data_IF_743534172718
#
_entry.id   IF_743534172718
#
_cell.length_a   1.000
_cell.length_b   1.000
_cell.length_c   1.000
_cell.angle_alpha   90.00
_cell.angle_beta   90.00
_cell.angle_gamma   90.00
#
_symmetry.space_group_name_H-M   'P 1'
#
loop_
_entity.id
_entity.type
_entity.pdbx_description
1 polymer ?
#
# COMPACT_ATOMS: atom_id res chain seq x y z
N UNK A 1 7.41 -2.88 -2.64
CA UNK A 1 5.98 -3.45 -2.53
C UNK A 1 6.07 -4.45 -3.15
N UNK A 2 5.29 -5.85 -3.42
CA UNK A 2 5.02 -6.75 -3.92
C UNK A 2 3.75 -6.73 -4.69
N UNK A 3 3.95 -7.20 -5.83
CA UNK A 3 2.77 -7.21 -6.67
C UNK A 3 1.27 -8.03 -5.99
N UNK A 4 0.18 -7.71 -6.08
CA UNK A 4 -0.81 -8.22 -5.56
C UNK A 4 -1.36 -8.23 -3.68
N UNK A 5 0.06 -7.47 -3.60
CA UNK A 5 0.23 -7.08 -1.84
C UNK A 5 -0.62 -5.94 -1.51
N UNK A 6 -1.03 -6.25 -0.45
CA UNK A 6 -1.74 -4.23 0.38
C UNK A 6 -0.82 -3.87 1.23
N UNK A 7 -0.88 -2.24 1.14
CA UNK A 7 0.13 -1.60 1.84
C UNK A 7 -0.74 -0.37 2.42
N UNK A 8 -0.07 0.03 3.55
CA UNK A 8 -0.43 1.72 3.96
C UNK A 8 1.01 2.38 3.37
N UNK A 9 0.97 3.32 2.45
CA UNK A 9 1.85 4.25 2.41
C UNK A 9 2.56 5.68 2.70
N UNK A 10 3.17 5.67 3.00
CA UNK A 10 3.50 7.26 2.52
C UNK A 10 4.34 7.86 1.76
N UNK A 11 4.27 8.84 1.24
CA UNK A 11 4.99 9.24 0.06
C UNK A 11 5.31 10.87 -0.03
N UNK A 12 6.09 11.26 -0.66
CA UNK A 12 6.40 13.04 -0.76
C UNK A 12 5.32 13.16 -2.45
N UNK A 13 4.42 14.29 -2.19
CA UNK A 13 3.82 14.37 -3.39
C UNK A 13 4.37 15.83 -4.12
N UNK A 14 5.62 16.52 -3.26
CA UNK A 14 5.96 17.67 -3.67
C UNK A 14 7.11 17.97 -3.07
N UNK A 15 8.02 19.23 -3.32
CA UNK A 15 9.37 19.68 -1.96
C UNK A 15 8.42 20.10 -0.45
N UNK A 16 7.45 19.97 -0.48
CA UNK A 16 7.08 20.09 0.82
C UNK A 16 5.61 18.75 1.85
N UNK A 17 4.95 18.25 0.58
CA UNK A 17 4.02 17.49 0.88
C UNK A 17 4.28 16.16 1.06
N UNK A 18 3.57 15.73 2.19
CA UNK A 18 3.70 13.72 2.39
C UNK A 18 2.27 13.71 2.67
N UNK A 19 1.87 13.07 1.31
CA UNK A 19 0.33 12.43 1.26
C UNK A 19 0.85 10.73 2.03
N UNK A 20 -0.45 10.42 2.45
CA UNK A 20 -1.13 8.72 3.03
C UNK A 20 -1.53 8.52 1.78
N UNK A 21 -1.20 6.96 1.84
CA UNK A 21 -2.26 6.39 1.25
C UNK A 21 -2.53 4.73 1.48
N UNK A 22 -3.67 4.42 2.17
CA UNK A 22 -4.18 3.41 2.74
C UNK A 22 -4.73 2.44 1.82
N UNK A 23 -4.42 1.29 2.26
CA UNK A 23 -4.99 -0.44 1.64
C UNK A 23 -5.49 -0.08 0.70
N UNK A 24 -3.74 0.35 -0.31
CA UNK A 24 -3.31 0.53 -1.65
C UNK A 24 -2.59 -1.00 -2.08
N UNK A 25 -3.36 -1.68 -3.23
CA UNK A 25 -2.85 -3.39 -3.86
C UNK A 25 -1.65 -2.37 -4.52
N UNK A 26 -0.69 -2.86 -4.75
CA UNK A 26 0.39 -2.78 -5.78
C UNK A 26 -0.08 -3.86 -6.71
N UNK A 27 -0.23 -3.00 -8.07
CA UNK A 27 -0.44 -3.94 -9.52
C UNK A 27 0.50 -3.92 -10.38
N UNK A 28 1.59 -3.20 -10.45
CA UNK A 28 2.66 -3.02 -11.33
C UNK A 28 3.98 -2.82 -10.51
N UNK A 29 5.30 -3.00 -10.62
CA UNK A 29 6.56 -2.77 -10.51
C UNK A 29 7.52 -2.12 -11.81
N UNK A 30 7.82 -1.47 -11.85
CA UNK A 30 8.75 -0.63 -12.54
C UNK A 30 9.98 -0.52 -11.93
N UNK A 31 11.32 0.06 -12.53
CA UNK A 31 12.26 -0.15 -12.14
C UNK A 31 12.28 1.14 -11.20
N UNK A 32 11.56 2.33 -11.68
CA UNK A 32 11.60 3.67 -10.29
C UNK A 32 10.55 3.76 -9.88
N UNK A 33 9.34 2.66 -10.53
CA UNK A 33 8.12 3.58 -9.42
C UNK A 33 7.27 2.35 -9.31
N UNK A 34 6.26 2.33 -8.52
CA UNK A 34 5.17 1.40 -8.63
C UNK A 34 3.63 1.75 -8.86
N UNK A 35 3.44 0.99 -9.53
CA UNK A 35 1.71 1.41 -10.11
C UNK A 35 0.60 0.98 -8.66
N UNK A 36 0.19 1.64 -7.68
CA UNK A 36 -0.61 0.92 -6.94
C UNK A 36 -2.44 1.42 -7.42
N UNK A 37 -3.35 0.72 -6.49
CA UNK A 37 -4.72 0.91 -7.00
C UNK A 37 -5.18 0.84 -5.75
N UNK A 38 -6.27 1.92 -5.34
CA UNK A 38 -7.13 1.93 -4.27
C UNK A 38 -8.27 1.38 -4.44
N UNK A 39 -8.70 1.73 -3.37
CA UNK A 39 -10.43 0.60 -3.25
C UNK A 39 -11.40 0.87 -4.28
N UNK A 40 -11.36 2.60 -4.53
CA UNK A 40 -12.20 2.76 -5.51
C UNK A 40 -12.04 2.83 -7.19
N UNK A 41 -10.89 1.88 -7.23
CA UNK A 41 -10.51 1.65 -8.81
C UNK A 41 -9.58 2.65 -9.22
N UNK A 42 -9.09 3.51 -8.68
CA UNK A 42 -8.30 4.66 -9.23
C UNK A 42 -7.08 3.87 -9.12
N UNK A 43 -6.48 4.45 -10.02
CA UNK A 43 -4.52 4.19 -10.09
C UNK A 43 -3.54 5.30 -9.40
N UNK A 44 -2.80 5.09 -9.24
CA UNK A 44 -1.62 6.14 -8.73
C UNK A 44 -0.22 5.26 -9.12
N UNK A 45 0.71 6.42 -9.28
CA UNK A 45 2.07 6.26 -9.67
C UNK A 45 2.78 6.84 -8.70
N UNK A 46 4.02 5.90 -7.38
CA UNK A 46 4.63 6.54 -7.00
C UNK A 46 6.01 5.89 -7.17
N UNK A 47 6.94 6.93 -6.98
CA UNK A 47 8.15 6.98 -7.43
C UNK A 47 9.11 5.93 -5.96
N UNK A 48 9.97 5.27 -6.34
CA UNK A 48 10.50 4.50 -5.14
C UNK A 48 11.50 5.86 -4.46
N UNK A 49 12.25 6.54 -4.46
CA UNK A 49 12.65 7.72 -3.84
C UNK A 49 11.72 8.60 -3.57
N UNK A 50 10.38 8.37 -3.24
CA UNK A 50 9.35 9.35 -2.56
C UNK A 50 8.86 8.83 -1.53
N UNK A 51 9.16 7.51 -1.44
CA UNK A 51 8.43 6.55 -0.32
C UNK A 51 9.36 7.20 1.02
N UNK A 52 8.71 7.14 1.87
CA UNK A 52 8.73 7.79 3.30
C UNK A 52 8.73 6.84 4.27
N UNK A 53 7.60 5.59 3.76
CA UNK A 53 7.10 4.57 4.88
C UNK A 53 6.05 3.61 4.06
N UNK A 54 6.85 2.53 4.19
CA UNK A 54 5.76 1.75 3.72
C UNK A 54 5.49 -0.01 4.49
N UNK A 55 4.41 0.20 4.79
CA UNK A 55 3.94 -1.03 5.86
C UNK A 55 2.97 -2.18 5.18
N UNK A 56 3.25 -3.36 5.07
CA UNK A 56 2.65 -4.23 4.59
C UNK A 56 0.99 -4.38 5.84
N UNK A 57 0.14 -4.50 5.07
CA UNK A 57 -0.99 -5.20 5.53
C UNK A 57 -1.09 -6.30 5.16
N UNK A 58 -0.96 -7.29 6.24
CA UNK A 58 -0.42 -8.47 6.37
C UNK A 58 -2.32 -8.64 7.10
N UNK A 59 -2.99 -8.94 6.15
CA UNK A 59 -4.85 -9.67 6.78
C UNK A 59 -4.33 -10.43 7.62
N UNK A 60 -4.30 -10.27 8.51
CA UNK A 60 -4.36 -11.44 9.89
C UNK A 60 -5.61 -11.79 10.01
N UNK A 61 -5.95 -12.51 9.31
CA UNK A 61 -7.47 -13.58 9.19
C UNK A 61 -6.97 -14.33 10.06
N UNK A 62 -7.47 -13.77 11.41
CA UNK A 62 -7.43 -13.95 12.78
C UNK A 62 -9.02 -15.56 12.32
N UNK A 63 -8.30 -16.29 12.32
CA UNK A 63 -8.88 -17.89 12.18
C UNK A 63 -8.90 -18.41 13.73
N UNK A 64 -10.59 -18.26 14.52
CA UNK A 64 -10.16 -19.30 15.56
C UNK A 64 -9.80 -19.30 16.67
N UNK A 65 -11.20 -18.06 17.10
CA UNK A 65 -11.72 -19.29 18.49
C UNK A 65 -12.91 -18.55 19.01
N UNK A 66 -13.93 -19.72 18.72
CA UNK A 66 -15.30 -20.00 19.03
C UNK A 66 -14.98 -21.01 20.12
N UNK A 67 -14.49 -20.18 21.25
CA UNK A 67 -14.68 -20.90 22.54
C UNK A 67 -15.89 -20.98 22.62
N UNK A 68 -17.20 -22.24 22.38
CA UNK A 68 -18.26 -22.46 23.48
C UNK A 68 -17.88 -23.36 24.87
N UNK A 69 -18.28 -22.57 25.49
CA UNK A 69 -19.02 -22.96 26.65
C UNK A 69 -20.13 -22.30 27.24
#
# INVERSE_FOLDING_TARGET
>A
MQIGKIYNVAFTAGRYEIEYERSVKCIKKTPLSYRIERMDGTTRLIGHDCIIELKEIVETTSLGAASVE
#
